data_IF_802673134132
#
_entry.id   IF_802673134132
#
_cell.length_a   1.000
_cell.length_b   1.000
_cell.length_c   1.000
_cell.angle_alpha   90.00
_cell.angle_beta   90.00
_cell.angle_gamma   90.00
#
_symmetry.space_group_name_H-M   'P 1'
#
loop_
_entity.id
_entity.type
_entity.pdbx_description
1 polymer ?
#
# COMPACT_ATOMS: atom_id res chain seq x y z
N UNK A 1 -6.02 17.63 7.94
CA UNK A 1 -6.68 16.10 7.42
C UNK A 1 -7.59 16.48 6.43
N UNK A 2 -7.89 15.83 5.69
CA UNK A 2 -9.12 16.26 4.86
C UNK A 2 -10.14 15.03 5.25
N UNK A 3 -11.28 15.35 4.96
CA UNK A 3 -12.78 14.37 4.83
C UNK A 3 -12.51 13.21 5.67
N UNK A 4 -11.87 13.42 6.99
CA UNK A 4 -11.16 12.30 7.74
C UNK A 4 -11.07 12.48 9.77
N UNK A 5 -11.10 11.86 10.44
CA UNK A 5 -10.55 12.21 11.84
C UNK A 5 -9.44 11.66 12.07
N UNK A 6 -9.06 12.82 12.65
CA UNK A 6 -7.64 12.49 13.21
C UNK A 6 -6.64 11.23 13.67
N UNK A 7 -5.97 10.97 13.68
CA UNK A 7 -5.53 9.72 13.51
C UNK A 7 -5.65 9.26 15.46
N UNK A 8 -5.86 10.12 16.03
CA UNK A 8 -5.44 10.14 17.57
C UNK A 8 -7.13 9.30 17.54
N UNK A 9 -7.78 9.69 17.17
CA UNK A 9 -9.25 9.11 17.12
C UNK A 9 -9.84 7.68 16.24
N UNK A 10 -8.92 7.30 15.41
CA UNK A 10 -8.66 5.94 14.20
C UNK A 10 -8.03 5.16 14.88
N UNK A 11 -6.47 5.31 15.65
CA UNK A 11 -5.81 4.40 16.31
C UNK A 11 -5.56 4.14 17.52
N UNK A 12 -5.86 3.40 18.22
CA UNK A 12 -5.63 3.32 19.67
C UNK A 12 -4.10 2.23 19.92
N UNK A 13 -4.08 2.12 21.32
CA UNK A 13 -2.71 1.73 21.83
C UNK A 13 -2.76 -0.06 21.19
N UNK A 14 -4.09 -0.35 21.71
CA UNK A 14 -4.00 -1.87 21.60
C UNK A 14 -3.79 -2.39 20.00
N UNK A 15 -4.42 -1.43 19.16
CA UNK A 15 -4.13 -2.17 17.74
C UNK A 15 -3.08 -2.48 16.92
N UNK A 16 -3.76 -3.43 15.95
CA UNK A 16 -2.31 -3.49 14.72
C UNK A 16 -2.18 -2.69 14.00
N UNK A 17 -1.26 -2.29 13.29
CA UNK A 17 -0.85 -1.47 12.71
C UNK A 17 -0.44 -1.90 11.22
N UNK A 18 -0.52 -1.64 10.06
CA UNK A 18 0.16 -2.17 8.75
C UNK A 18 0.47 -0.64 8.03
N UNK A 19 1.78 -0.39 7.65
CA UNK A 19 2.37 0.76 7.00
C UNK A 19 2.37 0.22 6.00
N UNK A 20 1.86 0.66 4.44
CA UNK A 20 2.15 0.07 3.32
C UNK A 20 2.72 1.32 2.63
N UNK A 21 3.53 0.73 2.03
CA UNK A 21 4.78 2.18 1.20
C UNK A 21 4.96 1.52 0.04
N UNK A 22 5.68 2.24 -0.87
CA UNK A 22 6.15 2.17 -2.44
C UNK A 22 7.72 1.33 -2.69
N UNK A 23 7.63 0.99 -3.94
CA UNK A 23 9.02 0.45 -4.02
C UNK A 23 9.86 1.28 -4.06
N UNK A 24 11.03 1.40 -4.89
CA UNK A 24 12.32 1.85 -5.34
C UNK A 24 12.23 2.74 -6.04
N UNK A 25 11.06 2.43 -7.07
CA UNK A 25 10.85 2.85 -8.27
C UNK A 25 9.85 4.48 -7.88
N UNK A 26 9.92 5.15 -6.86
CA UNK A 26 9.31 5.84 -6.32
C UNK A 26 9.60 6.33 -4.77
N UNK A 27 10.67 6.20 -4.52
CA UNK A 27 11.78 6.30 -3.19
C UNK A 27 12.21 8.15 -3.36
N UNK A 28 12.07 8.78 -4.71
CA UNK A 28 11.67 10.13 -5.15
C UNK A 28 10.71 10.51 -3.81
N UNK A 29 9.59 10.15 -3.59
CA UNK A 29 8.65 11.23 -2.51
C UNK A 29 9.25 11.04 -1.47
N UNK A 30 10.38 10.44 -0.98
CA UNK A 30 11.08 10.25 0.33
C UNK A 30 9.57 9.95 1.62
N UNK A 31 9.43 9.12 1.18
CA UNK A 31 8.51 8.29 1.80
C UNK A 31 8.96 7.66 2.97
N UNK A 32 10.01 7.64 3.26
CA UNK A 32 10.90 7.28 4.08
C UNK A 32 10.85 7.99 5.46
N UNK A 33 10.54 9.36 5.18
CA UNK A 33 11.04 10.52 6.40
C UNK A 33 9.64 10.44 6.75
N UNK A 34 8.44 10.19 6.10
CA UNK A 34 6.65 10.21 6.28
C UNK A 34 6.73 9.40 7.07
N UNK A 35 7.00 7.89 6.78
CA UNK A 35 7.15 6.56 7.69
C UNK A 35 7.26 7.15 9.20
N UNK A 36 9.11 7.26 9.03
CA UNK A 36 9.77 7.29 10.49
C UNK A 36 8.87 8.71 11.41
N UNK A 37 7.90 9.85 11.26
CA UNK A 37 7.00 10.23 11.52
C UNK A 37 6.43 9.50 11.92
N UNK A 38 5.58 8.91 11.50
CA UNK A 38 4.11 8.48 11.90
C UNK A 38 4.22 7.29 12.88
N UNK A 39 5.48 6.41 12.69
CA UNK A 39 5.98 4.98 13.66
C UNK A 39 6.21 5.95 14.67
N UNK A 40 7.20 6.88 14.86
CA UNK A 40 7.45 7.83 16.43
C UNK A 40 5.84 8.21 16.69
N UNK A 41 5.43 8.65 16.21
CA UNK A 41 4.26 9.28 16.38
C UNK A 41 3.14 8.11 17.05
N UNK A 42 2.95 7.55 16.30
CA UNK A 42 1.93 6.32 16.94
C UNK A 42 2.83 5.47 17.93
N UNK A 43 3.79 5.48 18.31
CA UNK A 43 4.77 4.94 19.59
C UNK A 43 4.38 6.05 20.57
N UNK A 44 5.11 6.83 20.15
CA UNK A 44 5.51 7.95 21.64
C UNK A 44 4.06 8.74 22.03
N UNK A 45 2.99 9.16 21.34
CA UNK A 45 2.10 10.11 21.49
C UNK A 45 0.72 8.97 21.65
N UNK A 46 0.37 7.96 20.76
CA UNK A 46 -0.81 6.77 21.06
C UNK A 46 -0.43 5.71 21.76
N UNK A 47 0.97 5.61 22.05
CA UNK A 47 1.24 4.04 23.07
C UNK A 47 1.11 2.60 22.13
N UNK A 48 0.86 2.52 21.28
CA UNK A 48 0.80 2.16 20.03
C UNK A 48 2.64 0.87 20.22
N UNK A 49 2.57 -0.35 21.05
CA UNK A 49 3.70 -0.98 20.28
C UNK A 49 4.44 -1.04 19.25
N UNK A 50 5.69 -1.41 19.05
CA UNK A 50 6.54 -1.49 17.82
C UNK A 50 6.46 -2.70 17.18
N UNK A 51 6.16 -3.83 18.07
CA UNK A 51 5.73 -4.77 17.70
C UNK A 51 3.87 -5.21 17.06
N UNK A 52 3.34 -4.26 17.81
CA UNK A 52 1.97 -3.84 16.72
C UNK A 52 2.13 -3.38 15.36
N UNK A 53 3.22 -3.08 14.98
CA UNK A 53 2.98 -2.25 13.68
C UNK A 53 3.90 -2.98 12.82
N UNK A 54 4.00 -3.20 11.45
CA UNK A 54 4.57 -3.72 10.16
C UNK A 54 4.25 -2.76 9.05
N UNK A 55 5.66 -2.79 8.10
CA UNK A 55 5.80 -2.20 7.05
C UNK A 55 5.42 -3.18 6.09
N UNK A 56 4.64 -3.13 4.72
CA UNK A 56 4.63 -4.04 3.82
C UNK A 56 5.04 -2.85 2.58
N UNK A 57 5.89 -3.64 1.76
CA UNK A 57 6.56 -3.02 0.59
C UNK A 57 5.72 -3.30 -0.46
N UNK A 58 5.03 -2.66 -1.00
CA UNK A 58 3.82 -2.60 -2.44
C UNK A 58 4.21 -2.81 -3.50
N UNK A 59 5.00 -3.78 -3.91
CA UNK A 59 5.61 -4.46 -5.27
C UNK A 59 4.85 -4.34 -6.21
N UNK A 60 3.43 -4.72 -5.63
CA UNK A 60 2.61 -5.52 -7.08
C UNK A 60 3.07 -6.85 -7.52
N UNK A 61 4.05 -6.49 -8.80
CA UNK A 61 4.67 -7.89 -9.90
C UNK A 61 5.96 -7.37 -10.10
N UNK A 62 6.90 -6.36 -8.90
CA UNK A 62 8.01 -5.90 -9.37
C UNK A 62 8.70 -6.61 -8.80
N UNK A 63 10.15 -7.03 -8.90
CA UNK A 63 10.88 -7.81 -8.15
C UNK A 63 10.96 -7.12 -6.63
N UNK A 64 11.51 -8.71 -5.37
CA UNK A 64 11.57 -8.04 -4.05
C UNK A 64 12.70 -7.15 -3.59
N UNK A 65 12.26 -6.32 -2.74
CA UNK A 65 13.84 -5.13 -2.37
C UNK A 65 14.54 -5.85 -1.64
N UNK A 66 16.16 -5.60 -1.87
CA UNK A 66 16.84 -6.89 -1.44
C UNK A 66 16.82 -6.13 0.44
N UNK A 67 17.59 -6.49 1.10
CA UNK A 67 17.59 -6.24 2.75
C UNK A 67 18.31 -4.37 2.92
N UNK A 68 19.13 -4.02 2.12
CA UNK A 68 19.46 -2.79 2.06
C UNK A 68 19.24 -1.47 1.80
N UNK A 69 17.84 -2.54 0.62
CA UNK A 69 16.75 -1.50 -0.42
C UNK A 69 15.67 -1.59 0.69
N UNK A 70 15.30 -1.98 1.35
CA UNK A 70 13.91 -2.23 2.75
C UNK A 70 14.42 -1.21 3.99
N UNK A 71 15.90 -1.58 4.26
CA UNK A 71 16.53 -0.57 4.90
C UNK A 71 16.24 0.86 4.74
N UNK A 72 16.83 1.05 3.51
CA UNK A 72 16.64 2.32 2.49
C UNK A 72 15.22 3.23 2.36
N UNK A 73 14.10 1.84 2.17
CA UNK A 73 12.83 2.22 1.80
C UNK A 73 12.11 2.92 3.39
N UNK A 74 11.96 1.93 4.70
CA UNK A 74 12.21 2.52 5.66
C UNK A 74 12.72 2.94 6.57
N UNK A 75 13.81 3.75 5.96
CA UNK A 75 14.82 4.60 7.07
C UNK A 75 15.32 3.98 7.95
N UNK A 76 16.41 3.61 8.29
CA UNK A 76 17.20 2.67 9.53
C UNK A 76 16.57 2.99 10.49
N UNK A 77 15.94 3.82 11.28
CA UNK A 77 15.50 3.48 12.21
C UNK A 77 14.18 2.95 12.58
N UNK A 78 13.29 3.29 11.54
CA UNK A 78 11.78 2.37 11.52
C UNK A 78 12.61 0.91 11.37
N UNK A 79 13.52 0.63 10.14
CA UNK A 79 13.85 -0.97 10.24
C UNK A 79 14.34 -1.72 10.68
N UNK A 80 15.22 -0.68 12.21
CA UNK A 80 15.86 -1.66 13.32
C UNK A 80 14.89 -1.64 14.32
N UNK A 81 13.36 -0.98 14.28
CA UNK A 81 12.41 -1.17 15.42
C UNK A 81 11.36 -2.24 14.74
N UNK A 82 10.97 -1.86 13.59
CA UNK A 82 9.53 -2.11 12.92
C UNK A 82 9.79 -3.40 12.09
N UNK A 83 9.08 -4.61 11.90
CA UNK A 83 9.44 -5.41 10.60
C UNK A 83 8.82 -4.95 9.63
N UNK A 84 10.04 -4.71 8.62
CA UNK A 84 9.28 -4.35 7.12
C UNK A 84 9.85 -5.58 6.18
N UNK A 85 8.74 -5.91 5.49
CA UNK A 85 8.59 -7.17 4.08
C UNK A 85 8.47 -6.62 3.14
N UNK A 86 8.65 -7.28 2.09
CA UNK A 86 8.36 -7.29 0.56
C UNK A 86 6.80 -7.68 0.75
N UNK A 87 5.89 -7.51 -0.15
CA UNK A 87 4.87 -7.92 -0.56
C UNK A 87 4.79 -9.33 -1.44
N UNK A 88 4.48 -10.41 -1.60
CA UNK A 88 4.94 -11.05 -2.91
C UNK A 88 3.38 -11.52 -2.99
N UNK A 89 3.44 -11.37 -4.60
CA UNK A 89 1.40 -11.48 -5.26
C UNK A 89 1.35 -12.56 -5.59
N UNK A 90 2.47 -13.87 -5.92
CA UNK A 90 2.27 -14.80 -6.10
C UNK A 90 2.52 -15.91 -4.44
N UNK A 91 2.69 -15.09 -3.01
CA UNK A 91 2.43 -15.64 -1.99
C UNK A 91 1.32 -16.83 -1.76
N UNK A 92 1.56 -18.35 -1.32
CA UNK A 92 -0.18 -19.05 -0.87
C UNK A 92 -0.97 -18.81 0.02
N UNK A 93 -0.31 -17.37 0.87
CA UNK A 93 -1.08 -17.39 2.19
C UNK A 93 -1.95 -16.20 1.52
N UNK A 94 -1.93 -15.49 0.80
CA UNK A 94 -3.27 -14.57 0.34
C UNK A 94 -4.43 -15.01 0.92
N UNK A 95 -5.00 -13.42 1.29
CA UNK A 95 -6.16 -13.84 1.76
C UNK A 95 -7.20 -12.79 0.44
N UNK A 96 -8.50 -14.12 -0.04
CA UNK A 96 -9.25 -13.69 -0.30
C UNK A 96 -10.82 -12.98 0.02
N UNK A 97 -10.45 -11.56 -0.06
CA UNK A 97 -11.55 -10.44 0.34
C UNK A 97 -12.96 -9.97 0.02
N UNK A 98 -12.95 -10.65 -1.12
CA UNK A 98 -14.27 -10.83 -1.78
C UNK A 98 -13.88 -10.94 -3.41
N UNK A 99 -15.11 -10.15 -4.27
CA UNK A 99 -14.92 -9.66 -5.84
C UNK A 99 -15.93 -8.75 -5.67
N UNK A 100 -14.90 -8.14 -6.52
CA UNK A 100 -15.52 -6.67 -6.96
C UNK A 100 -17.13 -6.34 -8.01
N UNK A 101 -17.53 -6.07 -7.88
CA UNK A 101 -18.89 -5.53 -8.92
C UNK A 101 -18.95 -6.11 -10.27
N UNK A 102 -17.55 -5.60 -10.63
CA UNK A 102 -17.36 -6.22 -12.15
C UNK A 102 -16.07 -7.54 -12.06
N UNK A 103 -16.22 -8.35 -11.44
CA UNK A 103 -15.99 -10.05 -10.90
C UNK A 103 -14.57 -9.82 -10.91
N UNK A 104 -14.07 -9.05 -10.52
CA UNK A 104 -12.47 -9.51 -10.23
C UNK A 104 -12.40 -9.85 -8.42
N UNK A 105 -12.05 -11.01 -8.23
CA UNK A 105 -11.50 -11.57 -7.49
C UNK A 105 -10.25 -10.50 -6.51
N UNK A 106 -10.47 -10.71 -5.28
CA UNK A 106 -9.72 -10.11 -4.50
C UNK A 106 -8.72 -10.12 -3.77
N UNK A 107 -7.32 -10.77 -3.91
CA UNK A 107 -6.70 -11.80 -3.34
C UNK A 107 -5.79 -10.78 -2.68
N UNK A 108 -5.49 -10.16 -1.22
CA UNK A 108 -4.58 -8.94 -0.45
C UNK A 108 -3.02 -9.68 0.47
N UNK A 109 -2.37 -9.34 0.76
CA UNK A 109 -1.93 -9.85 1.46
C UNK A 109 -2.17 -10.11 2.83
N UNK A 110 -2.10 -10.75 3.35
CA UNK A 110 -2.59 -11.50 4.93
C UNK A 110 -2.30 -10.18 5.83
N UNK A 111 -1.18 -9.23 5.89
CA UNK A 111 -0.94 -8.66 7.14
C UNK A 111 -1.50 -7.03 7.08
N UNK A 112 -2.43 -6.97 5.85
CA UNK A 112 -3.17 -5.42 5.52
C UNK A 112 -4.58 -6.02 6.28
N UNK A 113 -5.15 -7.54 6.51
CA UNK A 113 -6.12 -7.84 6.51
C UNK A 113 -6.94 -7.61 8.12
N UNK A 114 -7.59 -7.41 8.60
CA UNK A 114 -8.09 -7.02 10.07
C UNK A 114 -6.98 -6.33 10.81
N UNK A 115 -6.10 -5.10 10.33
CA UNK A 115 -5.40 -4.16 11.12
C UNK A 115 -5.52 -2.95 10.53
N UNK A 116 -5.47 -2.04 11.54
CA UNK A 116 -4.98 -0.79 10.52
C UNK A 116 -4.48 -0.63 9.55
N UNK A 117 -4.42 -0.03 8.61
CA UNK A 117 -4.00 0.39 7.14
C UNK A 117 -3.80 1.65 7.10
N UNK A 118 -1.87 1.86 6.94
CA UNK A 118 -1.69 3.08 6.79
C UNK A 118 -1.21 2.85 5.28
N UNK A 119 -1.83 3.58 4.42
CA UNK A 119 -1.13 4.10 2.89
C UNK A 119 -0.18 5.12 2.65
N UNK A 120 1.17 5.06 2.72
CA UNK A 120 2.11 6.19 2.26
C UNK A 120 2.24 5.96 0.91
N UNK A 121 2.39 7.23 -0.06
CA UNK A 121 2.48 7.16 -1.52
C UNK A 121 2.11 8.70 -1.65
N UNK A 122 3.28 9.30 -3.06
CA UNK A 122 2.70 9.93 -3.52
C UNK A 122 1.42 10.45 -4.85
N UNK A 123 1.06 11.39 -5.06
CA UNK A 123 -0.02 11.23 -6.39
C UNK A 123 0.23 11.60 -7.53
N UNK A 124 1.09 10.84 -8.38
CA UNK A 124 0.94 11.35 -9.60
C UNK A 124 0.58 10.70 -10.91
N UNK A 125 0.49 11.35 -11.93
CA UNK A 125 -0.62 10.64 -13.08
C UNK A 125 0.13 9.31 -13.21
N UNK A 126 -0.93 8.92 -13.74
CA UNK A 126 -0.54 6.96 -14.65
C UNK A 126 -1.40 6.92 -15.47
N UNK A 127 -0.84 6.54 -16.44
CA UNK A 127 -1.25 6.21 -17.77
C UNK A 127 -2.23 5.33 -17.98
N UNK A 128 -2.22 4.06 -16.77
CA UNK A 128 -3.59 2.90 -17.16
C UNK A 128 -4.33 3.56 -15.38
N UNK A 129 -3.83 3.89 -14.79
CA UNK A 129 -4.45 4.09 -13.70
C UNK A 129 -5.25 5.46 -12.66
N UNK A 130 -4.98 6.47 -13.93
CA UNK A 130 -4.90 7.63 -13.63
C UNK A 130 -4.59 8.38 -12.85
N UNK A 131 -3.98 8.43 -11.24
CA UNK A 131 -3.40 8.00 -10.74
C UNK A 131 -2.60 7.30 -9.43
N UNK A 132 -1.45 7.17 -9.37
CA UNK A 132 -0.61 7.28 -8.51
C UNK A 132 -0.87 7.40 -7.13
N UNK A 133 -0.49 6.62 -6.06
CA UNK A 133 -0.68 6.61 -4.41
C UNK A 133 -2.52 5.83 -3.94
N UNK A 134 -2.41 6.30 -2.88
CA UNK A 134 -4.04 5.75 -2.53
C UNK A 134 -4.10 4.33 -2.57
N UNK A 135 -5.50 4.16 -3.86
CA UNK A 135 -5.84 2.72 -4.11
C UNK A 135 -5.00 1.93 -4.81
N UNK A 136 -3.70 2.69 -5.90
CA UNK A 136 -2.84 1.78 -5.61
C UNK A 136 -1.67 1.01 -5.20
N UNK A 137 -1.58 1.65 -3.66
CA UNK A 137 -1.26 0.85 -2.78
C UNK A 137 -1.89 -0.61 -2.63
N UNK A 138 -3.06 -0.51 -2.93
CA UNK A 138 -3.58 -1.83 -2.55
C UNK A 138 -3.49 -2.51 -3.64
N UNK A 139 -4.23 -2.27 -5.08
CA UNK A 139 -4.37 -2.70 -6.23
C UNK A 139 -3.03 -1.64 -6.74
N UNK A 140 -2.38 -2.56 -8.02
CA UNK A 140 -1.62 -3.68 -7.97
C UNK A 140 -1.07 -3.90 -6.41
N UNK A 141 -0.41 -3.04 -5.43
CA UNK A 141 0.56 -2.78 -4.90
C UNK A 141 0.88 -3.97 -3.81
N UNK A 142 -0.52 -4.57 -2.90
CA UNK A 142 -0.55 -5.62 -2.17
C UNK A 142 -1.61 -6.68 -2.60
N UNK A 143 -1.87 -6.63 -3.84
CA UNK A 143 -2.42 -7.59 -4.31
C UNK A 143 -2.16 -8.82 -5.33
N UNK A 144 -2.27 -10.05 -4.87
CA UNK A 144 -2.12 -11.24 -5.28
C UNK A 144 -2.50 -10.88 -7.40
N UNK A 145 -1.30 -11.61 -7.67
CA UNK A 145 -1.55 -11.54 -9.34
C UNK A 145 -2.59 -12.15 -10.39
N UNK A 146 -2.78 -13.30 -9.89
CA UNK A 146 -4.94 -13.55 -10.32
C UNK A 146 -5.10 -11.57 -10.15
N UNK A 147 -5.66 -11.37 -8.96
CA UNK A 147 -6.16 -10.17 -9.22
C UNK A 147 -6.21 -9.04 -10.33
N UNK A 148 -4.59 -9.04 -9.77
CA UNK A 148 -4.10 -8.01 -10.76
C UNK A 148 -3.96 -7.96 -12.46
N UNK A 149 -3.86 -9.43 -12.99
CA UNK A 149 -4.26 -9.72 -14.24
C UNK A 149 -5.50 -9.45 -14.57
N UNK A 150 -6.74 -9.87 -13.45
CA UNK A 150 -7.91 -9.54 -13.92
C UNK A 150 -8.44 -7.69 -14.09
N UNK A 151 -7.91 -7.32 -13.38
CA UNK A 151 -7.97 -6.22 -13.23
C UNK A 151 -7.20 -4.95 -14.25
N UNK A 152 -6.10 -5.01 -14.54
CA UNK A 152 -4.84 -5.11 -15.71
C UNK A 152 -5.72 -5.21 -17.07
N UNK A 153 -6.45 -6.46 -17.28
CA UNK A 153 -7.16 -6.62 -18.74
C UNK A 153 -8.14 -5.90 -19.37
N UNK A 154 -8.96 -5.04 -18.35
CA UNK A 154 -10.07 -4.23 -18.56
C UNK A 154 -9.21 -3.17 -19.13
N UNK A 155 -7.65 -2.84 -18.94
CA UNK A 155 -7.28 -1.22 -19.42
C UNK A 155 -7.41 -1.75 -21.54
N UNK A 156 -7.59 -2.88 -21.38
CA UNK A 156 -7.60 -3.88 -23.06
C UNK A 156 -8.98 -3.57 -23.73
N UNK A 157 -10.01 -3.42 -22.37
CA UNK A 157 -11.34 -3.57 -23.28
C UNK A 157 -11.43 -1.85 -23.53
N UNK A 158 -12.20 -1.97 -25.57
CA UNK A 158 -12.53 -0.68 -26.19
C UNK A 158 -13.11 0.07 -25.89
N UNK A 159 -14.17 0.02 -24.96
CA UNK A 159 -15.47 0.66 -24.34
C UNK A 159 -14.93 1.30 -23.13
N UNK A 160 -13.63 0.94 -22.02
CA UNK A 160 -13.44 1.19 -20.74
C UNK A 160 -12.86 3.00 -21.21
N UNK A 161 -13.21 3.93 -20.41
CA UNK A 161 -12.72 5.62 -20.70
C UNK A 161 -11.35 5.45 -20.39
N UNK A 162 -10.45 6.38 -21.66
CA UNK A 162 -9.13 6.79 -21.31
C UNK A 162 -8.77 7.13 -20.42
N UNK A 163 -8.13 7.22 -19.70
CA UNK A 163 -7.19 7.86 -18.84
C UNK A 163 -6.98 9.18 -19.16
N UNK A 164 -7.22 10.41 -19.14
CA UNK A 164 -6.49 11.66 -19.54
C UNK A 164 -6.65 12.37 -18.31
N UNK A 165 -6.05 13.62 -18.41
CA UNK A 165 -5.42 14.64 -17.45
C UNK A 165 -6.50 15.02 -16.66
N UNK A 166 -7.88 15.55 -17.57
CA UNK A 166 -9.07 16.34 -16.94
C UNK A 166 -9.80 15.83 -16.18
N UNK A 167 -9.93 14.45 -16.06
CA UNK A 167 -11.01 13.54 -15.90
C UNK A 167 -10.29 12.60 -14.65
N UNK A 168 -9.23 12.48 -14.44
CA UNK A 168 -8.33 11.89 -13.52
C UNK A 168 -8.64 10.16 -13.77
N UNK A 169 -9.59 10.16 -14.41
CA UNK A 169 -10.49 8.86 -14.90
C UNK A 169 -8.86 7.19 -14.57
N UNK A 170 -8.76 6.78 -13.61
CA UNK A 170 -8.08 5.22 -13.41
C UNK A 170 -9.30 4.36 -13.85
N UNK A 171 -9.00 2.98 -14.51
CA UNK A 171 -8.70 1.78 -14.84
C UNK A 171 -8.95 0.84 -13.77
N UNK A 172 -8.18 1.14 -12.25
CA UNK A 172 -7.94 0.31 -11.55
C UNK A 172 -8.99 0.89 -10.47
N UNK A 173 -10.21 0.14 -10.45
CA UNK A 173 -10.87 0.18 -9.70
C UNK A 173 -11.63 -1.06 -8.71
#
# INVERSE_FOLDING_TARGET
>A
VIDSKPLKELIKADDKVTFVISDLTRFWMRQDKVLAILVEYLHDELGVPYDNMIVVVALGSHRPAAEDELCKLASKEVYDRVKVVNHDCDADDLVNIGTTSRGTEVWVNPLAVGRKTIMIGGTVHHIMAGYGGGRKSVLPGISGRQTIRQNHTRALDPSAPRTDLKVGGGRIT
#
